data_IF_934788208653
#
_entry.id   IF_934788208653
#
_cell.length_a   1.000
_cell.length_b   1.000
_cell.length_c   1.000
_cell.angle_alpha   90.00
_cell.angle_beta   90.00
_cell.angle_gamma   90.00
#
_symmetry.space_group_name_H-M   'P 1'
#
loop_
_entity.id
_entity.type
_entity.pdbx_description
1 polymer ?
#
# COMPACT_ATOMS: atom_id res chain seq x y z
N UNK A 1 12.57 5.69 13.31
CA UNK A 1 11.23 6.37 13.43
C UNK A 1 10.55 6.60 11.92
N UNK A 2 9.56 6.31 11.50
CA UNK A 2 9.32 6.50 10.31
C UNK A 2 8.32 8.07 10.33
N UNK A 3 9.23 9.19 9.03
CA UNK A 3 7.76 10.24 9.27
C UNK A 3 6.68 9.93 8.74
N UNK A 4 5.64 10.78 8.98
CA UNK A 4 4.43 11.03 8.11
C UNK A 4 4.01 10.36 6.80
N UNK A 5 5.39 11.21 6.06
CA UNK A 5 5.26 11.53 4.63
C UNK A 5 5.30 9.74 4.27
N UNK A 6 5.74 9.57 4.91
CA UNK A 6 6.72 7.56 4.36
C UNK A 6 5.64 6.64 4.42
N UNK A 7 4.85 7.12 5.72
CA UNK A 7 3.39 6.36 6.15
C UNK A 7 2.46 6.80 5.50
N UNK A 8 2.13 7.95 4.67
CA UNK A 8 1.41 7.84 4.03
C UNK A 8 1.38 7.14 2.27
N UNK A 9 2.54 7.39 1.82
CA UNK A 9 2.92 6.75 0.55
C UNK A 9 2.37 5.15 0.21
N UNK A 10 1.98 4.19 1.35
CA UNK A 10 1.48 3.04 0.77
C UNK A 10 -0.49 3.48 0.27
N UNK A 11 -0.75 4.12 1.28
CA UNK A 11 -2.25 5.05 1.21
C UNK A 11 -2.34 5.58 -0.46
N UNK A 12 -1.32 5.90 -0.76
CA UNK A 12 -1.47 6.79 -1.78
C UNK A 12 -1.47 5.86 -3.10
N UNK A 13 -0.78 4.84 -3.26
CA UNK A 13 -0.36 4.19 -4.11
C UNK A 13 -1.36 3.40 -4.55
N UNK A 14 -1.99 2.20 -3.07
CA UNK A 14 -2.88 1.58 -3.00
C UNK A 14 -4.46 2.66 -3.82
N UNK A 15 -4.54 4.15 -3.19
CA UNK A 15 -5.15 4.74 -3.80
C UNK A 15 -5.51 5.04 -5.36
N UNK A 16 -4.61 4.79 -5.80
CA UNK A 16 -4.00 5.19 -7.19
C UNK A 16 -4.09 4.05 -8.45
N UNK A 17 -3.99 2.86 -7.86
CA UNK A 17 -4.11 1.39 -8.58
C UNK A 17 -5.01 1.67 -10.10
N UNK A 18 -4.31 1.17 -11.21
CA UNK A 18 -5.00 1.09 -11.66
C UNK A 18 -5.95 -0.16 -12.02
N UNK A 19 -7.67 -0.26 -12.93
CA UNK A 19 -8.29 -0.99 -12.46
C UNK A 19 -8.09 -2.10 -12.46
N UNK A 20 -7.08 -2.65 -13.02
CA UNK A 20 -6.91 -4.09 -12.70
C UNK A 20 -5.61 -4.24 -11.65
N UNK A 21 -5.57 -3.34 -10.70
CA UNK A 21 -4.54 -3.55 -9.53
C UNK A 21 -5.43 -4.92 -8.56
N UNK A 22 -4.66 -4.53 -7.27
CA UNK A 22 -4.86 -6.33 -6.60
C UNK A 22 -5.75 -6.13 -5.76
N UNK A 23 -6.28 -7.09 -5.49
CA UNK A 23 -7.80 -6.66 -4.71
C UNK A 23 -7.82 -8.21 -3.33
N UNK A 24 -8.39 -7.35 -2.28
CA UNK A 24 -8.38 -8.76 -1.41
C UNK A 24 -7.33 -8.89 -0.84
N UNK A 25 -5.86 -8.42 -0.75
CA UNK A 25 -4.69 -7.95 0.10
C UNK A 25 -4.72 -7.69 1.45
N UNK A 26 -3.40 -8.10 1.83
CA UNK A 26 -2.84 -7.11 3.30
C UNK A 26 -1.63 -7.02 2.81
N UNK A 27 -1.39 -5.42 2.74
CA UNK A 27 0.02 -4.73 2.18
C UNK A 27 0.77 -3.74 3.26
N UNK A 28 2.14 -3.86 2.97
CA UNK A 28 3.06 -2.77 3.55
C UNK A 28 3.34 -2.34 2.06
N UNK A 29 4.63 -1.62 2.61
CA UNK A 29 5.82 -0.99 1.57
C UNK A 29 6.47 -1.56 1.50
N UNK A 30 6.48 -2.93 1.37
CA UNK A 30 7.14 -3.76 0.97
C UNK A 30 6.71 -4.76 0.12
N UNK A 31 5.44 -4.61 0.38
CA UNK A 31 4.56 -5.34 -0.68
C UNK A 31 3.28 -6.42 0.05
N UNK A 32 2.90 -7.30 -0.44
CA UNK A 32 1.67 -8.23 0.11
C UNK A 32 2.41 -9.01 1.36
N UNK A 33 1.52 -9.12 2.57
CA UNK A 33 1.93 -9.39 3.41
C UNK A 33 0.82 -10.68 3.66
N UNK A 34 1.37 -11.66 3.73
CA UNK A 34 0.13 -13.34 4.73
C UNK A 34 -0.47 -12.34 5.89
N UNK A 35 -1.44 -12.77 5.96
CA UNK A 35 -2.34 -12.72 6.75
C UNK A 35 -2.05 -13.78 7.89
#
# INVERSE_FOLDING_TARGET
>A
TRTPQEGAAIALHLATLPDDGPRGGFFDDAGPVAW
#
